data_IF_410032720758
#
_entry.id   IF_410032720758
#
_cell.length_a   1.000
_cell.length_b   1.000
_cell.length_c   1.000
_cell.angle_alpha   90.00
_cell.angle_beta   90.00
_cell.angle_gamma   90.00
#
_symmetry.space_group_name_H-M   'P 1'
#
loop_
_entity.id
_entity.type
_entity.pdbx_description
1 polymer ?
#
# COMPACT_ATOMS: atom_id res chain seq x y z
N UNK A 1 -20.79 -0.05 24.00
CA UNK A 1 -19.95 -0.62 24.46
C UNK A 1 -17.91 -0.17 23.54
N UNK A 2 -16.71 0.62 24.46
CA UNK A 2 -16.00 0.54 23.65
C UNK A 2 -14.99 -0.44 23.85
N UNK A 3 -14.31 -1.21 22.85
CA UNK A 3 -12.87 -2.19 23.47
C UNK A 3 -11.76 -1.32 23.73
N UNK A 4 -11.19 -2.15 24.84
CA UNK A 4 -9.87 -1.61 25.38
C UNK A 4 -8.90 -2.65 25.25
N UNK A 5 -8.11 -2.14 24.06
CA UNK A 5 -6.57 -2.99 24.12
C UNK A 5 -5.55 -1.80 23.76
N UNK A 6 -4.00 -2.53 23.73
CA UNK A 6 -3.22 -1.96 24.18
C UNK A 6 -2.20 -2.10 22.85
N UNK A 7 -1.49 -1.45 21.54
CA UNK A 7 -0.67 -1.13 20.84
C UNK A 7 1.15 -0.71 21.38
N UNK A 8 1.70 -1.56 20.97
CA UNK A 8 2.72 -1.22 20.61
C UNK A 8 3.30 -0.53 19.19
N UNK A 9 4.17 0.90 19.07
CA UNK A 9 4.54 1.53 18.32
C UNK A 9 6.04 2.34 18.30
N UNK A 10 6.48 2.77 17.21
CA UNK A 10 7.67 3.19 17.25
C UNK A 10 7.73 4.60 18.14
N UNK A 11 8.77 4.81 18.69
CA UNK A 11 8.59 6.68 19.71
C UNK A 11 8.36 7.25 18.83
N UNK A 12 9.27 7.56 17.88
CA UNK A 12 8.61 8.75 17.07
C UNK A 12 6.82 8.95 16.20
N UNK A 13 6.35 8.01 16.24
CA UNK A 13 5.30 7.39 15.63
C UNK A 13 4.51 8.37 17.09
N UNK A 14 4.71 7.79 18.36
CA UNK A 14 4.20 8.02 19.58
C UNK A 14 4.26 9.28 19.63
N UNK A 15 5.20 10.11 19.69
CA UNK A 15 6.16 11.64 19.61
C UNK A 15 4.88 12.56 18.87
N UNK A 16 5.05 11.93 17.72
CA UNK A 16 4.13 12.56 16.61
C UNK A 16 2.62 12.97 16.79
N UNK A 17 2.00 11.52 17.44
CA UNK A 17 0.77 11.37 17.80
C UNK A 17 0.81 12.54 19.68
N UNK A 18 1.41 12.27 20.38
CA UNK A 18 1.41 13.42 21.45
C UNK A 18 1.82 14.77 20.87
N UNK A 19 2.19 15.38 19.93
CA UNK A 19 2.27 16.79 19.15
C UNK A 19 0.85 17.25 18.89
N UNK A 20 0.33 16.15 18.37
CA UNK A 20 -1.37 16.69 17.87
C UNK A 20 -1.79 16.65 19.05
N UNK A 21 -1.94 16.04 19.79
CA UNK A 21 -3.03 16.20 20.81
C UNK A 21 -2.25 17.48 22.15
N UNK A 22 -1.07 17.95 21.97
CA UNK A 22 -0.72 19.53 22.56
C UNK A 22 -1.25 20.53 22.03
N UNK A 23 -1.41 20.19 20.44
CA UNK A 23 -1.68 21.40 19.72
C UNK A 23 -3.33 21.05 19.63
N UNK A 24 -3.68 20.47 19.97
CA UNK A 24 -5.47 20.51 20.14
C UNK A 24 -6.19 20.05 19.43
N UNK A 25 -5.66 19.25 18.03
CA UNK A 25 -6.27 18.63 17.01
C UNK A 25 -6.56 17.52 17.68
N UNK A 26 -5.97 16.51 18.60
CA UNK A 26 -6.92 15.39 19.64
C UNK A 26 -6.86 16.20 20.53
N UNK A 27 -8.08 15.16 21.29
CA UNK A 27 -8.41 15.29 22.80
C UNK A 27 -7.66 14.36 23.71
N UNK A 28 -7.07 13.05 22.96
CA UNK A 28 -6.34 12.60 23.30
C UNK A 28 -5.98 11.37 22.22
N UNK A 29 -4.84 10.90 22.47
CA UNK A 29 -4.04 9.43 21.38
C UNK A 29 -4.90 8.38 21.36
N UNK A 30 -6.18 7.97 21.63
CA UNK A 30 -7.16 7.25 21.43
C UNK A 30 -8.41 8.07 20.42
N UNK A 31 -8.55 9.25 20.86
CA UNK A 31 -9.50 9.81 19.87
C UNK A 31 -8.81 10.16 18.74
N UNK A 32 -6.96 10.53 18.13
CA UNK A 32 -6.54 10.22 17.16
C UNK A 32 -6.41 9.29 16.56
N UNK A 33 -6.24 8.11 17.44
CA UNK A 33 -5.92 6.24 16.72
C UNK A 33 -7.57 6.13 15.97
N UNK A 34 -8.49 6.39 16.96
CA UNK A 34 -9.90 5.90 16.53
C UNK A 34 -10.57 7.52 15.02
N UNK A 35 -9.98 8.34 15.30
CA UNK A 35 -10.14 9.42 13.88
C UNK A 35 -9.43 8.59 12.92
N UNK A 36 -8.21 8.17 12.92
CA UNK A 36 -7.04 7.57 11.47
C UNK A 36 -7.89 6.27 10.98
N UNK A 37 -7.93 5.21 12.48
CA UNK A 37 -8.80 4.23 11.77
C UNK A 37 -9.75 4.43 11.26
N UNK A 38 -11.14 5.40 11.54
CA UNK A 38 -12.37 6.05 10.48
C UNK A 38 -11.63 6.15 9.90
N UNK A 39 -10.98 7.02 9.17
CA UNK A 39 -10.50 7.77 7.65
C UNK A 39 -9.96 6.02 6.74
N UNK A 40 -9.13 5.27 7.26
CA UNK A 40 -9.13 4.32 6.56
C UNK A 40 -10.24 3.25 6.01
N UNK A 41 -10.90 3.80 7.39
CA UNK A 41 -12.49 2.68 6.83
C UNK A 41 -12.77 3.36 5.87
N UNK A 42 -12.93 4.36 5.50
CA UNK A 42 -14.17 4.75 4.09
C UNK A 42 -12.99 4.76 3.54
N UNK A 43 -11.88 4.79 2.84
CA UNK A 43 -11.31 4.35 1.99
C UNK A 43 -11.72 2.99 0.96
N UNK A 44 -12.87 2.30 2.20
CA UNK A 44 -12.99 1.32 0.77
C UNK A 44 -11.98 0.24 0.20
N UNK A 45 -10.94 0.06 1.51
CA UNK A 45 -9.56 -0.93 1.34
C UNK A 45 -10.52 -2.42 1.71
N UNK A 46 -10.31 -3.27 0.50
CA UNK A 46 -11.23 -4.65 0.91
C UNK A 46 -10.03 -5.35 0.74
N UNK A 47 -9.02 -5.01 0.43
CA UNK A 47 -7.68 -6.06 0.67
C UNK A 47 -6.17 -5.45 0.81
N UNK A 48 -5.54 -5.64 1.86
CA UNK A 48 -4.22 -5.38 1.47
C UNK A 48 -2.97 -6.19 0.91
N UNK A 49 -2.20 -6.12 0.03
CA UNK A 49 -1.23 -6.76 -0.98
C UNK A 49 0.19 -6.36 -0.37
N UNK A 50 0.95 -7.28 0.17
CA UNK A 50 2.28 -7.09 0.11
C UNK A 50 3.48 -6.86 -1.05
N UNK A 51 3.62 -5.64 -1.26
CA UNK A 51 4.52 -5.64 -2.85
C UNK A 51 5.74 -5.99 -2.49
N UNK A 52 6.73 -6.89 -2.95
CA UNK A 52 8.19 -7.13 -2.61
C UNK A 52 8.89 -6.21 -3.67
N UNK A 53 9.56 -5.12 -3.84
CA UNK A 53 10.10 -4.27 -4.74
C UNK A 53 12.02 -4.96 -4.62
N UNK A 54 12.38 -5.48 -3.50
CA UNK A 54 13.38 -6.31 -3.26
C UNK A 54 13.68 -7.29 -1.96
N UNK A 55 14.23 -7.44 -1.52
CA UNK A 55 14.97 -8.17 -0.39
C UNK A 55 14.32 -7.79 0.81
N UNK A 56 14.67 -6.30 0.90
CA UNK A 56 14.12 -5.71 2.34
C UNK A 56 12.46 -4.52 1.85
N UNK A 57 12.59 -4.32 0.60
CA UNK A 57 11.51 -2.82 0.04
C UNK A 57 10.25 -3.65 0.38
N UNK A 58 9.24 -3.79 1.01
CA UNK A 58 8.19 -3.90 0.88
C UNK A 58 7.39 -3.00 1.26
N UNK A 59 6.23 -2.76 0.12
CA UNK A 59 5.48 -1.44 -0.01
C UNK A 59 4.17 -1.90 -0.06
N UNK A 60 3.22 -2.01 1.08
CA UNK A 60 1.71 -2.00 0.79
C UNK A 60 0.43 -1.71 -0.17
N UNK A 61 0.05 -2.04 -1.25
CA UNK A 61 -0.64 -1.69 -1.86
C UNK A 61 -2.40 -2.09 -1.86
N UNK A 62 -2.62 -0.74 -1.23
CA UNK A 62 -4.73 -0.92 -0.73
C UNK A 62 -5.40 -1.18 -1.99
N UNK A 63 -6.15 -2.56 -2.10
CA UNK A 63 -7.03 -2.53 -3.02
C UNK A 63 -8.45 -2.71 -2.81
N UNK A 64 -8.91 -1.63 -3.43
CA UNK A 64 -10.96 -1.75 -3.74
C UNK A 64 -11.28 -2.95 -3.91
N UNK A 65 -12.43 -3.16 -3.23
CA UNK A 65 -13.35 -4.70 -3.64
C UNK A 65 -13.48 -4.75 -4.74
N UNK A 66 -13.55 -4.04 -6.22
CA UNK A 66 -13.45 -4.06 -7.73
C UNK A 66 -11.34 -4.68 -7.82
N UNK A 67 -10.66 -4.26 -7.55
CA UNK A 67 -9.51 -4.50 -7.84
C UNK A 67 -9.34 -5.52 -7.00
N UNK A 68 -9.28 -6.27 -5.96
CA UNK A 68 -9.16 -7.21 -5.08
C UNK A 68 -10.29 -8.24 -5.99
N UNK A 69 -11.40 -8.49 -6.68
CA UNK A 69 -11.80 -9.03 -7.55
C UNK A 69 -11.01 -9.70 -8.32
N UNK A 70 -10.49 -9.04 -9.05
CA UNK A 70 -10.14 -8.57 -10.46
C UNK A 70 -8.49 -9.26 -10.51
N UNK A 71 -7.93 -9.07 -9.29
CA UNK A 71 -6.55 -9.46 -9.07
C UNK A 71 -6.80 -11.08 -8.47
N UNK A 72 -7.90 -11.11 -7.38
CA UNK A 72 -8.35 -12.84 -7.33
C UNK A 72 -8.71 -13.80 -8.44
N UNK A 73 -9.21 -13.13 -9.64
CA UNK A 73 -9.58 -13.86 -10.87
C UNK A 73 -8.86 -14.33 -11.33
N UNK A 74 -7.40 -13.56 -11.70
CA UNK A 74 -6.10 -13.43 -12.24
C UNK A 74 -5.51 -14.44 -11.63
N UNK A 75 -5.19 -14.27 -10.25
CA UNK A 75 -4.34 -14.96 -9.43
C UNK A 75 -4.55 -16.48 -9.88
N UNK A 76 -5.84 -16.64 -9.82
CA UNK A 76 -6.31 -17.71 -9.76
C UNK A 76 -6.38 -18.95 -11.39
N UNK A 77 -6.43 -18.01 -12.30
CA UNK A 77 -6.34 -18.08 -13.78
C UNK A 77 -4.62 -18.67 -13.95
N UNK A 78 -3.97 -18.12 -13.20
CA UNK A 78 -2.43 -17.44 -13.26
C UNK A 78 -1.83 -19.10 -12.72
N UNK A 79 -2.48 -19.56 -11.50
CA UNK A 79 -2.23 -20.00 -10.34
C UNK A 79 -0.97 -19.54 -9.78
N UNK A 80 -1.43 -18.35 -9.54
CA UNK A 80 0.20 -17.59 -8.50
C UNK A 80 -0.83 -17.09 -7.56
N UNK A 81 0.13 -16.38 -6.19
CA UNK A 81 -0.31 -15.63 -5.06
C UNK A 81 -0.88 -14.46 -5.89
N UNK A 82 -1.37 -13.69 -4.77
CA UNK A 82 -1.86 -12.27 -5.51
C UNK A 82 -0.74 -10.99 -5.17
N UNK A 83 0.56 -11.45 -4.54
CA UNK A 83 1.58 -10.95 -4.03
C UNK A 83 2.07 -10.97 -5.57
N UNK A 84 2.40 -12.39 -6.23
CA UNK A 84 3.08 -12.53 -7.06
C UNK A 84 2.84 -11.88 -8.54
N UNK A 85 1.14 -12.22 -8.36
CA UNK A 85 0.16 -11.54 -10.04
C UNK A 85 0.34 -9.88 -10.14
N UNK A 86 0.04 -9.13 -8.53
CA UNK A 86 0.40 -8.01 -8.78
C UNK A 86 1.65 -7.45 -9.45
N UNK A 87 2.70 -8.27 -8.69
CA UNK A 87 4.01 -8.41 -9.31
C UNK A 87 4.26 -8.12 -10.76
N UNK A 88 3.80 -9.31 -10.86
CA UNK A 88 4.24 -9.67 -12.86
C UNK A 88 3.05 -8.71 -13.69
N UNK A 89 1.99 -8.15 -13.45
CA UNK A 89 0.91 -7.42 -14.05
C UNK A 89 1.65 -5.71 -14.21
N UNK A 90 2.13 -5.12 -12.97
CA UNK A 90 2.82 -4.13 -13.35
C UNK A 90 4.02 -4.36 -13.46
N UNK A 91 5.09 -5.36 -13.82
CA UNK A 91 6.14 -5.58 -14.76
C UNK A 91 5.95 -5.20 -15.96
N UNK A 92 4.58 -6.12 -16.44
CA UNK A 92 3.80 -5.86 -17.66
C UNK A 92 3.56 -4.46 -18.56
N UNK A 93 2.99 -3.87 -17.07
CA UNK A 93 2.47 -2.28 -18.12
C UNK A 93 3.99 -1.20 -17.90
N UNK A 94 4.86 -1.71 -17.14
CA UNK A 94 5.84 -0.87 -17.03
C UNK A 94 6.82 -1.01 -18.44
N UNK A 95 6.77 -2.40 -18.98
CA UNK A 95 7.48 -2.72 -19.99
C UNK A 95 6.82 -2.50 -21.61
N UNK A 96 5.53 -2.30 -21.14
CA UNK A 96 4.45 -1.72 -22.19
C UNK A 96 4.40 -0.36 -22.66
N UNK A 97 4.90 0.45 -21.68
CA UNK A 97 4.81 1.87 -21.06
C UNK A 97 6.24 2.68 -22.29
N UNK A 98 7.32 1.45 -21.64
CA UNK A 98 8.97 1.18 -22.24
C UNK A 98 8.77 1.42 -23.71
N UNK A 99 8.45 0.50 -24.27
CA UNK A 99 8.22 0.19 -25.78
C UNK A 99 7.41 1.76 -26.25
N UNK A 100 6.53 1.92 -25.86
CA UNK A 100 5.25 2.95 -26.54
C UNK A 100 6.19 4.45 -26.27
N UNK A 101 6.66 4.41 -25.18
CA UNK A 101 7.89 6.14 -24.98
C UNK A 101 8.68 6.09 -25.54
N UNK A 102 9.54 5.33 -26.45
CA UNK A 102 10.60 5.31 -26.94
C UNK A 102 11.93 5.54 -26.59
N UNK A 103 12.02 4.69 -25.08
CA UNK A 103 12.61 4.93 -24.35
C UNK A 103 13.86 3.76 -25.05
N UNK A 104 13.59 2.90 -25.51
CA UNK A 104 14.91 2.00 -25.99
C UNK A 104 15.56 2.68 -27.02
N UNK A 105 15.05 3.59 -27.66
CA UNK A 105 15.78 4.25 -28.83
C UNK A 105 17.78 4.37 -28.62
N UNK A 106 17.77 5.17 -27.32
CA UNK A 106 18.77 5.99 -26.98
C UNK A 106 19.79 5.07 -26.06
N UNK A 107 19.93 3.49 -26.90
CA UNK A 107 21.44 2.96 -26.18
C UNK A 107 22.30 2.14 -26.82
N UNK A 108 22.23 2.52 -28.13
CA UNK A 108 23.21 2.08 -29.14
C UNK A 108 23.48 2.86 -30.15
N UNK A 109 24.93 3.92 -29.73
CA UNK A 109 25.38 4.94 -30.82
C UNK A 109 26.54 4.86 -29.66
N UNK A 110 27.51 4.25 -30.34
CA UNK A 110 28.96 4.39 -29.30
C UNK A 110 29.72 3.30 -29.59
N UNK A 111 30.25 2.94 -31.02
CA UNK A 111 31.29 2.71 -31.75
C UNK A 111 32.31 3.56 -31.02
#
# INVERSE_FOLDING_TARGET
>A
MKERFTISMDNDLARWLDILCDEKIFSSRSHGIEFCVKQIKKMNIEKVVLLHWGKTEVEPVFLSKKNAQILTKISEKLNLSPEDTLGILLYKELENISKNTGLEKNGNAGE
#
